data_IF_846660990774
#
_entry.id   IF_846660990774
#
_cell.length_a   1.000
_cell.length_b   1.000
_cell.length_c   1.000
_cell.angle_alpha   90.00
_cell.angle_beta   90.00
_cell.angle_gamma   90.00
#
_symmetry.space_group_name_H-M   'P 1'
#
loop_
_entity.id
_entity.type
_entity.pdbx_description
1 polymer ?
#
# COMPACT_ATOMS: atom_id res chain seq x y z
N UNK A 1 31.64 -44.91 -27.74
CA UNK A 1 30.95 -43.04 -27.35
C UNK A 1 29.84 -42.93 -27.97
N UNK A 2 28.82 -43.08 -27.14
CA UNK A 2 27.25 -42.34 -27.81
C UNK A 2 26.50 -41.74 -26.37
N UNK A 3 26.46 -40.66 -27.21
CA UNK A 3 26.19 -39.04 -26.36
C UNK A 3 24.38 -39.21 -25.62
N UNK A 4 23.86 -39.14 -24.98
CA UNK A 4 22.67 -39.23 -24.58
C UNK A 4 22.58 -37.94 -24.16
N UNK A 5 21.83 -36.99 -25.26
CA UNK A 5 21.32 -36.13 -25.11
C UNK A 5 19.96 -36.15 -24.56
N UNK A 6 19.86 -36.32 -23.40
CA UNK A 6 18.38 -36.50 -22.85
C UNK A 6 18.18 -34.37 -22.17
N UNK A 7 18.04 -33.48 -23.08
CA UNK A 7 17.20 -32.33 -22.40
C UNK A 7 16.24 -32.30 -22.43
N UNK A 8 15.06 -33.00 -21.41
CA UNK A 8 13.81 -32.57 -21.34
C UNK A 8 13.39 -31.17 -21.16
N UNK A 9 12.71 -30.43 -21.70
CA UNK A 9 12.25 -29.79 -22.35
C UNK A 9 11.09 -29.86 -21.21
N UNK A 10 10.91 -29.42 -19.87
CA UNK A 10 9.60 -29.48 -19.41
C UNK A 10 8.70 -28.39 -19.95
N UNK A 11 7.27 -28.32 -20.87
CA UNK A 11 6.76 -27.41 -21.42
C UNK A 11 6.36 -26.33 -20.09
N UNK A 12 6.74 -25.22 -19.81
CA UNK A 12 6.73 -24.35 -18.91
C UNK A 12 5.17 -23.81 -19.60
N UNK A 13 3.89 -24.08 -19.65
CA UNK A 13 2.59 -23.62 -19.28
C UNK A 13 2.42 -22.66 -18.87
N UNK A 14 2.58 -21.28 -19.57
CA UNK A 14 2.18 -20.27 -18.00
C UNK A 14 1.11 -20.25 -17.61
N UNK A 15 1.28 -20.45 -16.27
CA UNK A 15 0.06 -20.59 -15.03
C UNK A 15 -0.30 -19.13 -15.29
N UNK A 16 -1.59 -19.06 -16.38
CA UNK A 16 -2.74 -17.68 -15.94
C UNK A 16 -3.08 -17.60 -14.43
N UNK A 17 -2.27 -17.06 -13.50
CA UNK A 17 -2.89 -16.46 -12.05
C UNK A 17 -3.63 -16.40 -12.08
N UNK A 18 -5.02 -16.78 -12.38
CA UNK A 18 -6.67 -16.36 -11.82
C UNK A 18 -6.78 -15.20 -10.49
N UNK A 19 -5.50 -15.03 -9.69
CA UNK A 19 -5.59 -13.58 -9.19
C UNK A 19 -6.05 -12.24 -9.96
N UNK A 20 -7.35 -12.16 -9.48
CA UNK A 20 -6.83 -10.47 -9.43
C UNK A 20 -6.74 -9.66 -8.62
N UNK A 21 -5.87 -8.52 -8.42
CA UNK A 21 -5.81 -7.75 -7.41
C UNK A 21 -7.15 -6.85 -6.44
N UNK A 22 -6.69 -7.17 -5.44
CA UNK A 22 -7.89 -6.71 -4.45
C UNK A 22 -8.00 -5.36 -4.78
N UNK A 23 -9.02 -4.82 -5.35
CA UNK A 23 -9.78 -3.43 -5.34
C UNK A 23 -11.04 -3.15 -4.62
N UNK A 24 -11.01 -1.74 -3.77
CA UNK A 24 -12.29 -1.12 -2.96
C UNK A 24 -13.19 -0.68 -4.04
N UNK A 25 -12.38 -0.34 -5.18
CA UNK A 25 -13.08 0.25 -6.62
C UNK A 25 -14.16 -1.17 -7.43
N UNK A 26 -15.53 -0.87 -7.88
CA UNK A 26 -16.06 -1.54 -9.06
C UNK A 26 -15.18 -1.18 -10.17
N UNK A 27 -15.71 -2.05 -11.06
CA UNK A 27 -14.91 -2.35 -12.37
C UNK A 27 -14.69 -0.67 -13.42
N UNK A 28 -16.12 -0.04 -13.14
CA UNK A 28 -16.07 1.13 -13.83
C UNK A 28 -15.99 1.90 -13.22
N UNK A 29 -15.46 2.38 -11.99
CA UNK A 29 -14.79 3.11 -11.40
C UNK A 29 -13.37 2.82 -11.25
N UNK A 30 -12.78 1.98 -11.22
CA UNK A 30 -11.08 1.73 -11.87
C UNK A 30 -10.57 2.68 -12.94
N UNK A 31 -11.30 2.73 -13.74
CA UNK A 31 -10.68 3.74 -14.89
C UNK A 31 -10.69 5.30 -14.41
N UNK A 32 -11.41 5.59 -13.33
CA UNK A 32 -10.85 7.10 -12.75
C UNK A 32 -9.64 7.39 -11.59
N UNK A 33 -9.03 7.93 -12.25
CA UNK A 33 -7.32 8.57 -11.30
C UNK A 33 -7.47 9.06 -10.20
N UNK A 34 -9.04 9.61 -9.76
CA UNK A 34 -9.73 10.45 -8.45
C UNK A 34 -9.88 8.76 -7.65
N UNK A 35 -10.75 8.60 -8.28
CA UNK A 35 -11.66 7.49 -7.40
C UNK A 35 -9.80 6.29 -6.96
N UNK A 36 -9.06 6.12 -7.60
CA UNK A 36 -8.14 5.44 -7.69
C UNK A 36 -6.97 5.66 -6.55
N UNK A 37 -7.02 7.13 -6.27
CA UNK A 37 -6.72 8.05 -5.65
C UNK A 37 -7.20 7.35 -4.04
N UNK A 38 -8.89 8.30 -3.84
CA UNK A 38 -9.64 7.59 -2.91
C UNK A 38 -9.08 6.03 -2.34
N UNK A 39 -8.88 5.30 -3.23
CA UNK A 39 -9.25 4.10 -2.59
C UNK A 39 -7.87 3.67 -2.02
N UNK A 40 -6.48 4.19 -2.65
CA UNK A 40 -5.47 4.40 -2.42
C UNK A 40 -5.12 4.86 -0.97
N UNK A 41 -5.34 5.93 -0.54
CA UNK A 41 -5.85 6.54 0.89
C UNK A 41 -6.18 5.66 1.70
N UNK A 42 -7.39 5.24 0.84
CA UNK A 42 -8.30 4.88 2.45
C UNK A 42 -7.31 3.37 2.71
N UNK A 43 -6.42 2.53 1.72
CA UNK A 43 -5.82 1.54 2.20
C UNK A 43 -4.70 2.30 2.74
N UNK A 44 -3.49 2.94 3.11
CA UNK A 44 -2.57 3.60 3.41
C UNK A 44 -2.87 4.10 4.79
N UNK A 45 -4.38 4.63 5.10
CA UNK A 45 -4.49 5.15 6.17
C UNK A 45 -4.86 4.44 7.01
N UNK A 46 -5.51 3.50 6.35
CA UNK A 46 -6.31 2.04 7.12
C UNK A 46 -4.68 1.30 7.93
N UNK A 47 -3.63 1.44 6.92
CA UNK A 47 -2.58 0.44 7.28
C UNK A 47 -1.59 1.19 8.74
N UNK A 48 -1.47 2.89 8.26
CA UNK A 48 -1.32 3.41 9.08
C UNK A 48 -1.52 3.67 10.44
N UNK A 49 -3.64 3.10 10.63
CA UNK A 49 -4.12 3.21 11.76
C UNK A 49 -3.27 2.27 12.56
N UNK A 50 -3.67 0.95 11.38
CA UNK A 50 -2.90 -0.13 12.28
C UNK A 50 -2.18 -0.60 12.89
N UNK A 51 -0.98 0.19 12.06
CA UNK A 51 0.56 0.72 12.82
C UNK A 51 0.62 1.25 14.03
N UNK A 52 -0.39 2.20 14.18
CA UNK A 52 -0.11 2.92 14.95
C UNK A 52 -0.82 2.54 16.51
N UNK A 53 -2.09 1.51 16.08
CA UNK A 53 -2.42 0.75 17.26
C UNK A 53 -1.48 -0.16 18.05
N UNK A 54 -0.60 -0.67 16.85
CA UNK A 54 0.05 -2.09 17.21
C UNK A 54 1.04 -1.31 18.12
N UNK A 55 1.75 -0.40 17.67
CA UNK A 55 2.43 0.46 18.65
C UNK A 55 2.39 0.70 19.81
N UNK A 56 0.97 1.45 20.12
CA UNK A 56 0.61 2.09 20.97
C UNK A 56 0.24 0.61 22.50
N UNK A 57 -0.52 -0.10 21.82
CA UNK A 57 -0.96 -1.19 22.64
C UNK A 57 0.79 -1.85 23.13
N UNK A 58 1.60 -2.00 22.36
CA UNK A 58 3.05 -2.84 22.56
C UNK A 58 3.44 -1.81 23.67
N UNK A 59 3.44 -0.30 23.66
CA UNK A 59 3.74 0.92 24.78
C UNK A 59 3.15 0.54 25.75
N UNK A 60 1.53 0.58 25.85
CA UNK A 60 0.71 0.46 27.10
C UNK A 60 1.37 -0.66 27.82
N UNK A 61 1.41 -1.68 27.58
CA UNK A 61 2.00 -3.09 28.10
C UNK A 61 3.16 -3.30 28.41
N UNK A 62 4.31 -2.24 28.14
CA UNK A 62 5.52 -2.19 28.46
C UNK A 62 5.38 -1.59 29.90
N UNK A 63 4.74 -0.16 30.10
CA UNK A 63 4.50 0.71 30.64
C UNK A 63 3.43 -0.34 32.16
N UNK A 64 2.63 -1.36 31.64
CA UNK A 64 1.86 -1.85 32.31
C UNK A 64 2.58 -3.13 33.41
N UNK A 65 3.73 -3.35 32.89
CA UNK A 65 4.88 -4.66 33.05
C UNK A 65 3.66 -5.85 33.51
N UNK A 66 2.66 -6.15 33.01
CA UNK A 66 1.30 -6.85 33.22
C UNK A 66 2.22 -8.31 32.47
N UNK A 67 2.99 -9.98 33.07
CA UNK A 67 3.51 -10.83 32.30
C UNK A 67 1.91 -11.44 31.58
N UNK A 68 1.13 -10.98 32.14
CA UNK A 68 -0.09 -12.06 30.92
C UNK A 68 -0.18 -10.73 30.15
N UNK A 69 0.27 -9.61 29.84
CA UNK A 69 -0.26 -8.93 28.83
C UNK A 69 1.34 -8.66 28.30
N UNK A 70 1.85 -9.44 27.80
CA UNK A 70 3.26 -8.94 27.34
C UNK A 70 2.73 -8.25 25.94
N UNK A 71 3.65 -7.06 25.52
CA UNK A 71 3.81 -6.68 24.35
C UNK A 71 4.06 -7.43 23.44
N UNK A 72 2.96 -7.23 22.27
CA UNK A 72 3.13 -7.73 20.87
C UNK A 72 4.25 -7.78 20.07
N UNK A 73 4.76 -6.22 20.08
CA UNK A 73 6.02 -5.69 19.44
C UNK A 73 7.17 -5.55 20.48
N UNK A 74 8.36 -6.20 20.42
CA UNK A 74 9.47 -5.85 20.82
C UNK A 74 9.69 -4.57 20.42
N UNK A 75 11.18 -3.63 20.97
CA UNK A 75 11.36 -2.04 20.64
C UNK A 75 11.50 -1.58 19.44
N UNK A 76 12.37 -2.84 18.87
CA UNK A 76 13.15 -2.73 17.74
C UNK A 76 12.09 -2.95 16.22
N UNK A 77 11.07 -3.76 16.99
CA UNK A 77 10.31 -3.75 15.51
C UNK A 77 8.90 -2.55 15.70
N UNK A 78 8.53 -2.78 17.35
CA UNK A 78 8.13 -0.89 17.50
C UNK A 78 8.65 -0.16 16.51
N UNK A 79 10.27 0.54 16.88
CA UNK A 79 10.47 1.97 15.63
C UNK A 79 10.39 1.16 14.33
N UNK A 80 10.82 0.29 13.89
CA UNK A 80 10.26 -0.29 12.44
C UNK A 80 9.16 0.17 11.98
N UNK A 81 8.37 -0.28 13.10
CA UNK A 81 6.49 0.18 12.43
C UNK A 81 6.21 1.45 12.35
N UNK A 82 6.58 2.33 13.41
CA UNK A 82 6.96 3.72 13.19
C UNK A 82 7.42 4.41 12.00
N UNK A 83 8.73 4.23 11.51
CA UNK A 83 9.43 4.29 10.69
C UNK A 83 8.38 3.86 8.94
N UNK A 84 8.08 2.74 9.35
CA UNK A 84 6.75 2.68 8.26
C UNK A 84 5.73 3.28 8.02
N UNK A 85 4.67 3.66 9.10
CA UNK A 85 3.93 4.54 9.18
C UNK A 85 4.40 5.76 8.94
N UNK A 86 5.29 6.49 9.36
CA UNK A 86 6.29 7.95 8.86
C UNK A 86 5.98 7.67 7.28
N UNK A 87 6.66 6.54 6.53
CA UNK A 87 7.06 6.71 5.22
C UNK A 87 5.49 6.21 4.57
N UNK A 88 4.86 5.70 4.94
CA UNK A 88 3.87 5.52 4.00
C UNK A 88 2.85 6.86 4.06
N UNK A 89 2.55 7.81 5.04
CA UNK A 89 2.06 8.76 5.74
C UNK A 89 2.62 10.10 4.91
N UNK A 90 4.26 9.94 4.61
CA UNK A 90 4.88 11.04 3.93
C UNK A 90 4.28 10.73 1.97
N UNK A 91 4.55 9.15 2.03
CA UNK A 91 4.35 8.86 0.36
C UNK A 91 3.16 9.57 -0.32
N UNK A 92 2.11 9.53 0.82
CA UNK A 92 0.78 9.89 0.75
C UNK A 92 0.42 11.23 0.26
N UNK A 93 1.14 11.76 1.28
CA UNK A 93 1.57 13.38 0.97
C UNK A 93 1.53 13.89 -0.36
N UNK A 94 2.96 13.14 -0.53
CA UNK A 94 3.82 13.39 -2.23
C UNK A 94 2.65 13.22 -3.49
N UNK A 95 1.37 12.37 -3.17
CA UNK A 95 0.61 11.88 -3.79
C UNK A 95 -0.22 12.51 -4.54
N UNK A 96 -0.78 13.53 -2.99
CA UNK A 96 -1.67 13.89 -2.60
C UNK A 96 -1.85 15.51 -3.85
N UNK A 97 -0.14 15.83 -3.10
CA UNK A 97 0.48 16.88 -4.27
C UNK A 97 0.20 16.91 -5.09
N UNK A 98 0.74 15.81 -5.97
CA UNK A 98 0.65 15.72 -7.47
C UNK A 98 -0.99 15.88 -7.51
N UNK A 99 -1.59 14.81 -7.18
CA UNK A 99 -3.29 14.92 -7.35
C UNK A 99 -3.61 16.51 -7.73
N UNK A 100 -3.48 17.48 -6.61
CA UNK A 100 -3.69 18.68 -6.27
C UNK A 100 -3.48 19.55 -7.83
N UNK A 101 -1.94 19.45 -7.84
CA UNK A 101 -1.33 19.78 -9.07
C UNK A 101 -1.98 19.41 -10.04
N UNK A 102 -2.41 18.30 -10.21
CA UNK A 102 -3.13 18.05 -11.91
C UNK A 102 -4.46 18.33 -11.81
N UNK A 103 -5.13 18.54 -10.96
CA UNK A 103 -6.21 19.41 -10.89
C UNK A 103 -6.68 20.37 -11.17
N UNK A 104 -5.56 21.21 -10.59
CA UNK A 104 -5.74 22.84 -10.59
C UNK A 104 -5.22 23.19 -12.37
N UNK A 105 -4.27 22.10 -12.52
CA UNK A 105 -3.84 22.26 -14.10
C UNK A 105 -4.89 22.16 -14.76
N UNK A 106 -5.89 21.10 -14.89
CA UNK A 106 -7.18 20.93 -15.14
C UNK A 106 -7.96 22.20 -15.65
N UNK A 107 -8.17 22.63 -14.16
CA UNK A 107 -9.22 24.13 -13.98
C UNK A 107 -8.40 25.17 -14.67
N UNK A 108 -6.96 25.53 -15.12
CA UNK A 108 -6.80 26.59 -15.52
C UNK A 108 -6.85 26.30 -17.09
N UNK A 109 -6.73 25.15 -17.75
CA UNK A 109 -6.77 24.89 -18.81
C UNK A 109 -7.94 25.12 -19.20
N UNK A 110 -9.13 24.89 -18.33
CA UNK A 110 -10.74 24.86 -18.85
C UNK A 110 -11.27 26.34 -18.85
N UNK A 111 -10.58 27.03 -17.89
CA UNK A 111 -10.78 28.71 -18.53
C UNK A 111 -10.12 29.38 -18.79
N UNK A 112 -9.18 29.00 -19.98
CA UNK A 112 -8.33 29.06 -20.73
C UNK A 112 -9.26 28.86 -22.60
N UNK A 113 -10.10 27.84 -22.09
CA UNK A 113 -10.98 27.28 -23.50
C UNK A 113 -12.45 27.67 -23.55
N UNK A 114 -13.01 28.41 -22.43
CA UNK A 114 -14.10 29.00 -22.59
C UNK A 114 -14.05 30.48 -23.62
N UNK A 115 -14.56 30.95 -24.31
CA UNK A 115 -14.66 32.49 -24.91
C UNK A 115 -16.09 33.31 -24.54
#
# INVERSE_FOLDING_TARGET
MTSIDTSTQFPQQPIKADHQPFSWLTEELRIDASMQFLAHTLDMTQGIQTCLSLIHASNQAREERDPACPPTLNISDTERLTRLAMAVAGSLSEQAELHIDALNRRYSAKSISTP
#
